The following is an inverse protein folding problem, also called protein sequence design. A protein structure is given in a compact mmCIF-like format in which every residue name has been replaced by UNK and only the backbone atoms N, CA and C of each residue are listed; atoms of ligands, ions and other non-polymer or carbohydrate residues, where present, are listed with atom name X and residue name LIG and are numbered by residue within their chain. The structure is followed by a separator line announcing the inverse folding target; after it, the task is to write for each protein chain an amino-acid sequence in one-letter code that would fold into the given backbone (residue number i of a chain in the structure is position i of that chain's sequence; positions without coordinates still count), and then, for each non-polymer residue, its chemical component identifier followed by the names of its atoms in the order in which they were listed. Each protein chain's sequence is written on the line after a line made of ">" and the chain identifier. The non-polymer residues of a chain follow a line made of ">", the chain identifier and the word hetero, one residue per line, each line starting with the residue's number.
data_IF_930542942782
#
_entry.id   IF_930542942782
#
_cell.length_a   1.000
_cell.length_b   1.000
_cell.length_c   1.000
_cell.angle_alpha   90.00
_cell.angle_beta   90.00
_cell.angle_gamma   90.00
#
_symmetry.space_group_name_H-M   'P 1'
#
loop_
_entity.id
_entity.type
_entity.pdbx_description
1 polymer ?
#
# COMPACT_ATOMS: atom_id res chain seq x y z
N UNK A 1 -13.95 30.89 -30.46
CA UNK A 1 -14.29 29.96 -29.59
C UNK A 1 -14.40 30.91 -28.64
N UNK A 2 -15.84 31.53 -27.94
CA UNK A 2 -15.47 32.16 -26.62
C UNK A 2 -16.03 31.37 -25.50
N UNK A 3 -15.27 31.26 -24.83
CA UNK A 3 -15.17 30.71 -23.19
C UNK A 3 -15.96 31.90 -22.40
N UNK A 4 -17.24 31.79 -21.97
CA UNK A 4 -18.29 32.99 -21.71
C UNK A 4 -17.34 33.17 -20.34
N UNK A 5 -17.54 34.25 -19.54
CA UNK A 5 -17.00 35.08 -18.51
C UNK A 5 -17.78 34.38 -17.43
N UNK A 6 -18.34 33.23 -17.59
CA UNK A 6 -19.13 33.04 -16.73
C UNK A 6 -18.62 31.70 -16.26
N UNK A 7 -17.67 30.88 -17.57
CA UNK A 7 -17.17 29.73 -16.98
C UNK A 7 -15.57 29.90 -16.19
N UNK A 8 -15.31 31.41 -16.43
CA UNK A 8 -14.40 31.75 -15.55
C UNK A 8 -14.34 32.29 -14.15
N UNK A 9 -15.98 32.36 -13.75
CA UNK A 9 -16.37 32.98 -12.66
C UNK A 9 -16.62 31.66 -11.77
N UNK A 10 -17.29 30.98 -12.53
CA UNK A 10 -17.49 29.45 -12.44
C UNK A 10 -15.89 28.33 -11.40
N UNK A 11 -14.81 28.45 -12.48
CA UNK A 11 -13.47 28.56 -12.50
C UNK A 11 -13.16 28.78 -10.86
N UNK A 12 -13.30 30.20 -10.89
CA UNK A 12 -12.84 31.12 -9.38
C UNK A 12 -13.45 30.76 -8.37
N UNK A 13 -14.77 30.50 -8.44
CA UNK A 13 -15.36 30.13 -7.46
C UNK A 13 -15.48 28.57 -7.05
N UNK A 14 -14.74 27.88 -7.49
CA UNK A 14 -14.88 26.56 -7.59
C UNK A 14 -13.06 26.36 -6.72
N UNK A 15 -11.93 27.23 -7.42
CA UNK A 15 -11.32 27.27 -6.97
C UNK A 15 -11.23 27.82 -5.60
N UNK A 16 -12.12 28.85 -4.76
CA UNK A 16 -11.90 29.67 -3.94
C UNK A 16 -13.00 28.88 -2.86
N UNK A 17 -13.62 27.59 -3.20
CA UNK A 17 -14.44 26.29 -2.06
C UNK A 17 -13.57 25.47 -2.09
N UNK A 18 -12.30 25.49 -2.65
CA UNK A 18 -11.13 23.98 -2.98
C UNK A 18 -10.44 24.59 -1.95
N UNK A 19 -9.85 25.84 -1.73
CA UNK A 19 -8.93 26.96 -0.90
C UNK A 19 -9.61 26.91 0.53
N UNK A 20 -11.25 27.09 0.43
CA UNK A 20 -11.77 27.23 1.81
C UNK A 20 -12.08 25.81 2.43
N UNK A 21 -12.16 24.37 1.93
CA UNK A 21 -12.30 23.67 2.46
C UNK A 21 -11.28 23.00 3.41
N UNK A 22 -11.95 23.06 4.85
CA UNK A 22 -11.29 22.80 5.74
C UNK A 22 -10.30 21.77 5.52
N UNK A 23 -9.34 21.71 6.22
CA UNK A 23 -8.73 20.49 6.20
C UNK A 23 -9.05 19.28 7.01
N UNK A 24 -10.07 18.53 6.25
CA UNK A 24 -10.76 17.55 6.41
C UNK A 24 -9.83 16.33 6.36
N UNK A 25 -9.71 15.85 7.22
CA UNK A 25 -8.79 14.29 7.33
C UNK A 25 -7.00 14.67 7.38
N UNK A 26 -6.42 15.77 7.63
CA UNK A 26 -5.34 15.75 7.93
C UNK A 26 -4.95 15.52 9.10
N UNK A 27 -3.81 13.99 9.72
CA UNK A 27 -3.69 13.92 10.75
C UNK A 27 -2.46 14.67 11.10
N UNK A 28 -2.71 15.45 12.23
CA UNK A 28 -1.77 16.16 12.98
C UNK A 28 -0.48 15.65 12.96
N UNK A 29 0.64 16.48 12.79
CA UNK A 29 2.63 16.02 12.67
C UNK A 29 2.58 15.56 14.36
N UNK A 30 1.84 15.63 15.37
CA UNK A 30 1.72 15.12 16.51
C UNK A 30 1.00 13.73 17.00
N UNK A 31 -0.15 14.01 16.24
CA UNK A 31 -0.83 12.60 16.40
C UNK A 31 -0.73 11.48 15.57
N UNK A 32 0.04 11.68 14.36
CA UNK A 32 0.88 10.21 13.40
C UNK A 32 2.03 10.34 14.23
N UNK A 33 2.78 11.42 15.10
CA UNK A 33 4.10 10.91 15.70
C UNK A 33 3.65 9.98 16.47
N UNK A 34 2.86 10.23 18.10
CA UNK A 34 1.92 9.26 18.45
C UNK A 34 1.39 8.26 18.63
N UNK A 35 0.88 7.94 17.26
CA UNK A 35 0.39 7.06 16.82
C UNK A 35 1.71 5.92 16.24
N UNK A 36 2.69 6.44 15.81
CA UNK A 36 3.67 5.65 15.20
C UNK A 36 4.43 5.32 16.04
N UNK A 37 4.55 6.00 17.40
CA UNK A 37 5.31 5.34 18.50
C UNK A 37 4.71 4.53 19.38
N UNK A 38 3.40 4.35 19.44
CA UNK A 38 2.33 2.92 20.09
C UNK A 38 2.94 1.82 19.20
N UNK A 39 2.47 1.77 18.40
CA UNK A 39 2.74 0.59 16.62
C UNK A 39 4.40 -0.23 17.32
N UNK A 40 3.83 -1.58 16.92
CA UNK A 40 5.46 -2.79 16.64
C UNK A 40 6.48 -2.41 15.61
N UNK A 41 7.29 -2.32 15.66
CA UNK A 41 8.50 -2.44 14.41
C UNK A 41 8.41 -3.92 13.82
N UNK A 42 8.99 -3.51 12.79
CA UNK A 42 9.35 -4.28 11.67
C UNK A 42 10.62 -4.04 10.65
N UNK A 43 11.22 -5.37 10.67
CA UNK A 43 12.32 -4.70 9.67
C UNK A 43 11.85 -5.12 8.08
N UNK A 44 12.06 -3.80 7.87
CA UNK A 44 12.09 -3.62 6.39
C UNK A 44 13.06 -3.50 5.97
N UNK A 45 13.80 -4.50 5.01
CA UNK A 45 15.01 -4.38 3.60
C UNK A 45 14.22 -4.04 2.25
N UNK A 46 14.69 -3.21 1.28
CA UNK A 46 14.12 -3.29 0.28
C UNK A 46 15.17 -2.38 -0.35
N UNK A 47 14.92 -2.46 -1.86
CA UNK A 47 15.78 -2.84 -3.10
C UNK A 47 15.15 -1.90 -4.42
N UNK A 48 15.50 -0.65 -4.70
CA UNK A 48 14.76 -0.23 -5.83
C UNK A 48 15.52 -0.26 -6.69
N UNK A 49 15.09 -0.63 -8.35
CA UNK A 49 16.48 -0.67 -9.25
C UNK A 49 15.31 0.43 -10.74
N UNK A 50 16.32 0.98 -10.91
CA UNK A 50 14.71 1.67 -12.68
C UNK A 50 15.52 3.30 -12.04
N UNK A 51 14.72 3.61 -12.66
CA UNK A 51 14.81 5.18 -12.51
C UNK A 51 15.36 5.73 -11.24
N UNK A 52 15.21 5.36 -9.96
CA UNK A 52 15.51 5.54 -8.79
C UNK A 52 16.21 4.45 -8.65
N UNK A 53 17.72 4.82 -8.01
CA UNK A 53 18.19 3.11 -7.38
C UNK A 53 18.90 3.49 -5.55
N UNK A 54 18.73 2.29 -4.78
CA UNK A 54 18.78 2.37 -3.45
C UNK A 54 18.48 0.77 -3.13
N UNK A 55 18.89 1.05 -1.77
CA UNK A 55 19.06 -0.34 -0.78
C UNK A 55 18.97 0.59 0.88
N UNK A 56 17.90 0.06 1.43
CA UNK A 56 17.89 0.30 2.93
C UNK A 56 17.51 -1.08 3.77
N UNK A 57 17.68 -1.21 4.81
CA UNK A 57 17.54 -2.12 5.78
C UNK A 57 17.30 -1.02 7.09
N UNK A 58 16.08 -0.82 7.68
CA UNK A 58 15.97 -0.48 8.99
C UNK A 58 14.58 -0.25 9.56
N UNK A 59 14.60 0.01 10.97
CA UNK A 59 13.30 -1.01 11.24
C UNK A 59 12.51 0.34 11.67
N UNK A 60 11.17 -0.08 11.17
CA UNK A 60 9.86 0.97 11.44
C UNK A 60 8.78 0.58 12.50
N UNK A 61 8.05 2.02 12.11
CA UNK A 61 6.74 1.15 13.41
C UNK A 61 6.32 0.68 12.18
N UNK A 62 5.50 -0.44 11.75
CA UNK A 62 4.51 -1.56 11.13
C UNK A 62 3.23 -1.46 11.94
N UNK A 63 1.78 -1.18 10.69
CA UNK A 63 0.52 -1.15 10.96
C UNK A 63 0.30 -2.67 10.36
N UNK A 64 -0.65 -3.61 10.32
CA UNK A 64 -1.03 -4.38 9.75
C UNK A 64 -2.52 -4.45 9.88
N UNK A 65 -3.57 -3.96 8.94
CA UNK A 65 -4.86 -4.14 8.70
C UNK A 65 -5.21 -5.54 7.50
N UNK A 66 -6.54 -5.67 8.02
CA UNK A 66 -6.91 -6.95 7.05
C UNK A 66 -7.91 -5.66 6.68
N UNK A 67 -8.39 -5.48 4.92
CA UNK A 67 -9.32 -4.54 4.41
C UNK A 67 -10.00 -5.33 3.45
N UNK A 68 -11.59 -5.18 3.87
CA UNK A 68 -12.34 -5.98 2.62
C UNK A 68 -12.93 -4.79 2.05
N UNK A 69 -12.62 -4.92 0.66
CA UNK A 69 -13.28 -3.92 -0.43
C UNK A 69 -15.16 -3.94 -0.18
N UNK A 70 -15.50 -2.70 0.29
CA UNK A 70 -17.11 -2.68 0.20
C UNK A 70 -17.34 -3.17 1.27
N UNK A 71 -17.70 -2.25 2.54
CA UNK A 71 -18.33 -2.52 3.91
C UNK A 71 -19.45 -2.33 3.64
N UNK A 72 -20.22 -3.48 2.34
CA UNK A 72 -21.51 -3.40 1.83
C UNK A 72 -21.62 -5.11 2.50
N UNK A 73 -23.26 -5.03 3.07
CA UNK A 73 -23.04 -6.51 3.32
C UNK A 73 -23.61 -7.25 2.07
N UNK A 74 -22.54 -8.44 2.27
CA UNK A 74 -22.88 -9.23 0.70
C UNK A 74 -24.46 -9.39 -0.05
N UNK A 75 -24.23 -9.37 -1.13
CA UNK A 75 -25.71 -9.33 -1.47
C UNK A 75 -25.87 -10.70 -1.98
N UNK A 76 -27.33 -11.52 -1.35
CA UNK A 76 -27.73 -12.70 -1.42
C UNK A 76 -26.92 -13.10 -2.82
N UNK A 77 -26.18 -14.02 -2.99
CA UNK A 77 -26.20 -14.72 -4.02
C UNK A 77 -24.71 -14.19 -4.81
N UNK A 78 -23.89 -13.30 -4.45
CA UNK A 78 -22.54 -12.68 -5.07
C UNK A 78 -21.19 -13.97 -4.34
N UNK A 79 -20.31 -13.69 -4.88
CA UNK A 79 -19.29 -14.29 -3.94
C UNK A 79 -18.51 -13.54 -3.06
N UNK A 80 -17.94 -13.62 -1.42
CA UNK A 80 -17.93 -13.24 -0.83
C UNK A 80 -16.19 -12.45 -1.50
N UNK A 81 -16.25 -11.10 -1.29
CA UNK A 81 -15.16 -10.00 -1.38
C UNK A 81 -13.69 -10.80 -1.10
N UNK A 82 -12.60 -10.63 -1.67
CA UNK A 82 -11.32 -11.47 -1.27
C UNK A 82 -10.80 -10.24 -0.34
N UNK A 83 -10.47 -10.87 0.90
CA UNK A 83 -9.94 -9.60 1.77
C UNK A 83 -8.60 -9.34 1.72
N UNK A 84 -7.69 -8.65 1.82
CA UNK A 84 -6.56 -8.58 1.64
C UNK A 84 -5.77 -7.72 3.16
N UNK A 85 -4.64 -8.39 3.18
CA UNK A 85 -3.91 -7.92 4.43
C UNK A 85 -3.10 -7.62 3.98
N UNK A 86 -2.98 -5.81 4.81
CA UNK A 86 -1.82 -4.55 4.09
C UNK A 86 -1.23 -4.29 5.38
N UNK A 87 0.23 -4.39 5.20
CA UNK A 87 1.43 -4.47 5.72
C UNK A 87 1.37 -2.93 5.30
N UNK A 88 1.80 -2.11 6.19
CA UNK A 88 1.97 -0.76 6.12
C UNK A 88 2.90 -0.32 7.30
N UNK A 89 4.63 0.37 6.35
CA UNK A 89 5.93 0.50 7.32
C UNK A 89 5.70 2.26 6.98
N UNK A 90 6.25 3.03 8.64
CA UNK A 90 5.80 4.08 8.41
C UNK A 90 7.21 5.11 9.10
N UNK A 91 7.88 5.75 8.65
CA UNK A 91 9.01 6.71 9.10
C UNK A 91 8.61 7.88 9.87
N UNK A 92 8.86 7.67 11.13
CA UNK A 92 8.64 8.98 11.86
C UNK A 92 9.19 10.09 11.32
N UNK A 93 10.66 9.82 10.87
CA UNK A 93 11.76 11.05 10.07
C UNK A 93 12.01 9.95 8.88
N UNK A 94 11.76 11.10 7.93
CA UNK A 94 12.50 9.83 6.26
C UNK A 94 13.52 9.68 6.31
N UNK A 95 13.61 8.66 5.69
CA UNK A 95 15.06 7.65 6.03
C UNK A 95 15.42 7.66 4.27
N UNK A 96 16.82 8.29 4.28
CA UNK A 96 17.55 8.02 3.05
C UNK A 96 17.23 6.53 2.39
N UNK A 97 16.98 7.00 1.02
CA UNK A 97 17.26 5.60 -0.25
C UNK A 97 17.61 6.20 -1.30
N UNK A 98 19.01 5.89 -1.40
CA UNK A 98 19.34 6.43 -2.42
C UNK A 98 19.65 8.23 -2.64
N UNK A 99 18.72 8.31 -3.99
CA UNK A 99 18.65 9.88 -4.11
C UNK A 99 17.55 10.20 -3.60
N UNK A 100 16.59 9.52 -3.21
CA UNK A 100 15.47 9.78 -2.29
C UNK A 100 15.26 9.43 -1.03
N UNK A 101 14.15 9.15 -0.48
CA UNK A 101 13.84 9.18 0.85
C UNK A 101 12.38 8.41 0.81
N UNK A 102 12.42 7.33 2.18
CA UNK A 102 11.21 7.03 2.35
C UNK A 102 10.53 7.47 3.26
N UNK A 103 9.57 7.74 3.26
CA UNK A 103 8.40 7.84 4.44
C UNK A 103 7.28 6.86 4.56
N UNK A 104 6.59 6.41 3.86
CA UNK A 104 5.99 5.43 3.60
C UNK A 104 6.26 4.49 2.55
N UNK A 105 5.86 2.88 2.82
CA UNK A 105 5.58 1.78 2.45
C UNK A 105 4.85 0.67 3.05
N UNK A 106 3.82 0.30 1.79
CA UNK A 106 2.78 -0.73 1.57
C UNK A 106 2.75 -1.42 0.88
N UNK A 107 2.51 -2.70 1.29
CA UNK A 107 2.43 -4.06 0.31
C UNK A 107 0.71 -4.60 0.87
N UNK A 108 0.37 -5.14 -0.18
CA UNK A 108 -1.05 -6.23 0.28
C UNK A 108 -0.97 -7.31 -0.36
N UNK A 109 -1.37 -8.71 0.90
CA UNK A 109 -0.90 -9.79 0.17
C UNK A 109 -2.24 -10.63 0.14
N UNK A 110 -2.91 -11.58 -0.69
CA UNK A 110 -4.31 -12.20 -0.23
C UNK A 110 -4.46 -12.35 1.15
N UNK A 111 -5.87 -12.28 1.85
CA UNK A 111 -5.84 -12.86 3.01
C UNK A 111 -6.54 -14.12 3.50
N UNK A 112 -6.87 -14.47 2.68
CA UNK A 112 -7.54 -16.34 2.74
C UNK A 112 -6.64 -17.28 1.96
N UNK A 113 -5.00 -16.82 2.03
CA UNK A 113 -4.48 -17.53 1.67
C UNK A 113 -2.85 -18.01 2.59
N UNK A 114 -2.94 -18.56 3.08
CA UNK A 114 -1.87 -18.39 4.14
C UNK A 114 -0.90 -18.35 3.42
N UNK A 115 0.65 -19.10 4.61
CA UNK A 115 1.71 -18.62 3.87
C UNK A 115 1.96 -19.09 2.47
N UNK A 116 2.61 -18.91 1.77
CA UNK A 116 2.66 -18.66 -0.09
C UNK A 116 3.34 -17.66 -0.71
N UNK A 117 3.16 -18.18 -1.88
CA UNK A 117 3.84 -17.28 -3.17
C UNK A 117 2.57 -16.88 -3.86
N UNK A 118 2.74 -15.71 -4.24
CA UNK A 118 1.77 -15.18 -4.87
C UNK A 118 1.57 -13.78 -5.96
N UNK A 119 1.96 -14.86 -7.33
CA UNK A 119 2.05 -14.17 -8.69
C UNK A 119 1.02 -13.42 -8.79
N UNK A 120 1.41 -12.07 -8.94
CA UNK A 120 0.18 -10.98 -8.93
C UNK A 120 -0.42 -10.43 -10.58
N UNK A 121 0.46 -11.60 -11.53
CA UNK A 121 -0.09 -11.80 -12.59
C UNK A 121 -1.15 -12.33 -12.69
N UNK A 122 -1.01 -13.67 -12.28
CA UNK A 122 -2.37 -14.80 -11.80
C UNK A 122 -3.18 -14.14 -11.31
N UNK A 123 -3.34 -14.05 -10.21
CA UNK A 123 -3.93 -12.99 -9.72
C UNK A 123 -4.89 -11.97 -10.47
N UNK A 124 -4.55 -11.23 -11.07
CA UNK A 124 -5.04 -10.27 -12.07
C UNK A 124 -5.92 -10.89 -13.32
N UNK A 125 -5.32 -12.17 -13.84
CA UNK A 125 -6.22 -12.59 -14.76
C UNK A 125 -7.35 -13.29 -14.17
N UNK A 126 -7.10 -14.03 -12.87
CA UNK A 126 -8.32 -14.47 -12.48
C UNK A 126 -9.26 -13.84 -11.88
N UNK A 127 -8.86 -12.45 -11.64
CA UNK A 127 -10.18 -11.38 -11.58
C UNK A 127 -10.35 -10.50 -12.63
N UNK A 128 -9.38 -10.53 -13.70
CA UNK A 128 -10.62 -10.68 -15.01
C UNK A 128 -11.35 -11.70 -15.45
N UNK A 129 -10.90 -12.61 -15.22
CA UNK A 129 -11.85 -13.68 -15.58
C UNK A 129 -13.06 -14.39 -14.41
N UNK A 130 -13.56 -13.18 -13.59
CA UNK A 130 -14.27 -13.40 -12.53
C UNK A 130 -14.38 -14.28 -11.39
N UNK A 131 -13.04 -15.14 -11.78
CA UNK A 131 -13.16 -16.00 -10.81
C UNK A 131 -12.30 -15.64 -9.26
N UNK A 132 -12.23 -14.66 -9.02
CA UNK A 132 -11.76 -13.56 -8.01
C UNK A 132 -12.49 -12.32 -8.32
N UNK A 133 -13.76 -12.12 -7.62
CA UNK A 133 -14.31 -10.77 -7.52
C UNK A 133 -13.65 -9.78 -7.63
N UNK A 134 -12.16 -9.75 -6.93
CA UNK A 134 -11.63 -7.95 -7.15
C UNK A 134 -9.97 -8.38 -7.05
N UNK A 135 -9.15 -7.75 -7.96
CA UNK A 135 -7.88 -7.44 -7.62
C UNK A 135 -7.40 -5.87 -7.46
N UNK A 136 -8.06 -4.94 -7.70
CA UNK A 136 -8.06 -3.84 -7.37
C UNK A 136 -7.03 -3.68 -5.46
N UNK A 137 -6.03 -3.58 -5.39
CA UNK A 137 -5.03 -2.99 -4.22
C UNK A 137 -4.92 -1.56 -4.30
N UNK A 138 -5.46 -0.65 -3.78
CA UNK A 138 -5.50 0.41 -3.52
C UNK A 138 -3.91 0.89 -3.04
N UNK A 139 -3.26 0.02 -2.11
CA UNK A 139 -2.75 0.46 -1.27
C UNK A 139 -1.63 -0.05 -1.18
N UNK A 140 -0.84 -0.62 -2.65
CA UNK A 140 0.40 -1.32 -2.79
C UNK A 140 1.08 0.66 -3.23
N UNK A 141 1.92 1.00 -2.24
CA UNK A 141 2.72 2.35 -2.65
C UNK A 141 4.17 2.30 -2.07
N UNK A 142 4.78 3.37 -2.48
CA UNK A 142 6.18 3.62 -1.73
C UNK A 142 5.85 5.40 -1.95
N UNK A 143 6.05 6.01 -0.89
CA UNK A 143 5.92 7.48 -0.79
C UNK A 143 7.09 7.96 -0.39
N UNK A 144 7.48 9.19 -0.94
CA UNK A 144 8.73 9.91 -0.39
C UNK A 144 7.84 10.59 0.98
N UNK A 145 6.57 11.37 0.66
CA UNK A 145 5.98 12.05 1.84
C UNK A 145 4.29 10.82 2.28
N UNK A 146 4.55 11.38 3.65
CA UNK A 146 3.57 11.27 4.10
C UNK A 146 2.19 11.10 3.84
N UNK A 147 2.23 11.88 2.91
CA UNK A 147 0.65 12.70 2.48
C UNK A 147 0.33 12.02 0.85
N UNK A 148 1.61 11.24 0.35
CA UNK A 148 1.48 10.94 -0.72
C UNK A 148 2.03 12.58 -1.78
N UNK A 149 1.83 11.78 -3.10
CA UNK A 149 2.18 12.77 -4.06
C UNK A 149 2.49 12.88 -5.26
N UNK A 150 2.88 13.25 -6.24
CA UNK A 150 3.69 12.83 -7.49
C UNK A 150 4.66 12.46 -7.40
N UNK A 151 5.30 11.91 -6.47
CA UNK A 151 6.67 11.34 -6.37
C UNK A 151 6.29 10.05 -5.54
N UNK A 152 5.03 9.92 -5.27
CA UNK A 152 4.85 8.77 -4.69
C UNK A 152 4.45 7.25 -6.26
N UNK A 153 5.10 6.07 -5.62
CA UNK A 153 5.21 5.21 -6.64
C UNK A 153 3.86 4.05 -6.53
N UNK A 154 3.48 4.19 -7.00
CA UNK A 154 1.74 2.89 -6.79
C UNK A 154 2.38 1.55 -7.68
N UNK A 155 1.30 0.18 -7.27
CA UNK A 155 1.61 -0.72 -8.10
C UNK A 155 1.54 -0.26 -9.79
N UNK A 156 2.56 -1.09 -10.45
CA UNK A 156 2.45 -0.78 -11.86
C UNK A 156 1.78 -2.01 -12.64
N UNK A 157 0.45 -1.86 -12.68
CA UNK A 157 -0.66 -2.72 -13.30
C UNK A 157 -0.32 -3.55 -14.87
N UNK A 158 0.21 -2.56 -15.47
CA UNK A 158 0.89 -2.92 -17.21
C UNK A 158 2.26 -3.29 -16.86
N UNK A 159 3.25 -3.63 -15.56
CA UNK A 159 4.06 -4.10 -15.66
C UNK A 159 4.23 -5.57 -14.77
N UNK A 160 3.20 -5.88 -14.80
CA UNK A 160 3.09 -7.31 -13.65
C UNK A 160 4.05 -8.61 -13.78
N UNK A 161 4.27 -8.48 -15.47
CA UNK A 161 5.01 -9.85 -15.67
C UNK A 161 5.85 -10.12 -14.14
N UNK A 162 5.99 -11.52 -13.93
CA UNK A 162 6.79 -12.22 -12.87
C UNK A 162 6.88 -10.82 -11.56
N UNK A 163 5.37 -9.95 -11.35
CA UNK A 163 5.96 -9.78 -10.22
C UNK A 163 5.20 -10.73 -9.08
N UNK A 164 4.77 -10.96 -7.82
CA UNK A 164 5.24 -11.29 -6.68
C UNK A 164 5.22 -10.92 -5.62
N UNK A 165 3.99 -11.49 -4.61
CA UNK A 165 4.31 -11.35 -3.20
C UNK A 165 4.30 -12.63 -2.60
N UNK A 166 4.69 -12.94 -1.28
CA UNK A 166 5.26 -13.92 -0.66
C UNK A 166 5.13 -13.68 0.36
N UNK A 167 4.69 -14.64 1.93
CA UNK A 167 4.39 -14.53 3.29
C UNK A 167 4.36 -16.13 3.87
N UNK A 168 5.51 -16.01 5.08
CA UNK A 168 5.70 -17.23 5.52
C UNK A 168 4.85 -16.90 6.72
N UNK A 169 4.24 -16.18 7.23
CA UNK A 169 3.26 -15.20 8.27
C UNK A 169 4.55 -14.90 9.43
N UNK A 170 5.45 -15.17 9.20
CA UNK A 170 6.80 -14.17 9.77
C UNK A 170 7.72 -13.57 9.08
N UNK A 171 7.36 -13.12 8.01
CA UNK A 171 7.46 -12.18 7.00
C UNK A 171 7.10 -11.91 5.48
N UNK A 172 6.45 -10.94 5.36
CA UNK A 172 6.24 -10.82 3.72
C UNK A 172 7.76 -10.52 2.66
N UNK A 173 7.85 -11.49 1.45
CA UNK A 173 8.88 -10.57 0.97
C UNK A 173 8.09 -10.35 -0.50
N UNK A 174 8.59 -9.60 -1.45
CA UNK A 174 7.82 -9.23 -2.85
C UNK A 174 9.04 -8.83 -3.59
N UNK A 175 8.59 -8.47 -4.95
CA UNK A 175 9.19 -8.19 -6.50
C UNK A 175 7.88 -7.61 -7.07
N UNK A 176 8.16 -6.32 -6.92
CA UNK A 176 6.62 -5.36 -7.66
C UNK A 176 7.04 -4.56 -8.26
N UNK A 177 6.67 -4.13 -9.22
CA UNK A 177 6.84 -3.07 -10.54
C UNK A 177 6.35 -1.85 -10.05
N UNK A 178 6.77 -0.47 -9.56
CA UNK A 178 6.06 0.42 -9.01
C UNK A 178 6.05 1.70 -10.23
N UNK A 179 5.35 2.64 -10.30
CA UNK A 179 5.48 3.70 -11.40
C UNK A 179 4.49 4.88 -10.52
N UNK A 180 5.75 6.13 -10.95
CA UNK A 180 4.64 7.54 -9.89
C UNK A 180 4.51 8.20 -11.42
N UNK A 181 3.98 9.39 -11.26
CA UNK A 181 3.85 10.34 -12.26
C UNK A 181 5.33 10.85 -13.31
N UNK A 182 6.37 10.63 -12.79
CA UNK A 182 7.39 10.80 -13.29
C UNK A 182 8.88 9.55 -13.67
N UNK A 183 8.37 8.30 -12.86
CA UNK A 183 9.73 7.24 -13.21
C UNK A 183 9.20 6.13 -12.85
N UNK A 184 9.48 4.99 -13.90
CA UNK A 184 9.40 3.62 -12.98
C UNK A 184 10.17 3.25 -12.30
N UNK A 185 10.45 2.29 -11.41
CA UNK A 185 11.01 1.49 -10.79
C UNK A 185 11.09 0.09 -10.58
N UNK A 186 11.70 -0.60 -10.09
CA UNK A 186 10.73 -2.15 -9.68
C UNK A 186 11.60 -2.24 -7.86
N UNK A 187 10.45 -2.78 -7.24
CA UNK A 187 11.07 -2.81 -5.25
C UNK A 187 10.78 -4.14 -5.06
N UNK A 188 11.61 -4.39 -4.57
CA UNK A 188 12.31 -5.74 -4.28
C UNK A 188 12.58 -5.41 -2.60
N UNK A 189 12.47 -6.07 -1.81
CA UNK A 189 12.09 -6.52 -0.44
C UNK A 189 11.55 -7.77 0.55
N UNK A 190 11.59 -7.73 1.64
CA UNK A 190 10.70 -8.29 2.75
C UNK A 190 10.63 -7.15 4.05
N UNK A 191 9.50 -7.56 4.34
CA UNK A 191 9.03 -7.13 5.83
C UNK A 191 8.96 -8.65 6.75
N UNK A 192 9.89 -8.39 8.02
CA UNK A 192 9.86 -9.15 8.88
C UNK A 192 9.68 -8.69 10.59
N UNK A 193 8.87 -9.45 11.27
CA UNK A 193 8.75 -9.19 12.27
C UNK A 193 9.40 -10.15 13.51
N UNK A 194 10.48 -9.90 14.36
CA UNK A 194 10.95 -10.21 14.76
C UNK A 194 10.33 -11.02 16.44
N UNK A 195 9.27 -10.80 16.66
CA UNK A 195 8.42 -11.44 17.99
C UNK A 195 7.11 -11.87 17.17
N UNK A 196 6.69 -12.98 17.59
CA UNK A 196 5.43 -13.72 17.40
C UNK A 196 3.91 -12.74 17.49
N UNK A 197 3.88 -12.16 18.32
CA UNK A 197 3.06 -11.44 18.98
C UNK A 197 2.63 -9.89 17.93
N UNK A 198 3.87 -9.49 17.70
CA UNK A 198 3.88 -8.63 16.34
C UNK A 198 3.42 -9.08 15.19
N UNK A 199 3.64 -10.13 14.58
CA UNK A 199 2.77 -10.99 13.46
C UNK A 199 1.63 -10.82 13.38
N UNK A 200 1.14 -10.33 12.39
CA UNK A 200 -0.71 -10.87 11.86
C UNK A 200 -1.07 -11.58 12.20
N UNK A 201 -2.59 -11.74 13.25
CA UNK A 201 -2.94 -13.12 13.70
C UNK A 201 -3.67 -13.95 11.94
N UNK A 202 -3.72 -13.30 11.71
CA UNK A 202 -4.66 -13.26 10.35
C UNK A 202 -3.48 -14.26 9.62
N UNK A 203 -2.40 -14.42 9.48
CA UNK A 203 -1.32 -14.59 8.98
C UNK A 203 -0.70 -16.06 9.73
N UNK A 204 -0.91 -15.86 11.34
CA UNK A 204 -0.66 -16.89 11.92
C UNK A 204 -1.45 -18.63 11.63
N UNK A 205 -0.74 -19.90 11.33
CA UNK A 205 -1.03 -20.67 10.98
C UNK A 205 -2.31 -20.89 11.69
N UNK A 206 -3.48 -21.76 10.76
CA UNK A 206 -4.72 -22.23 11.50
C UNK A 206 -4.33 -22.44 13.31
N UNK A 207 -4.53 -21.95 13.97
CA UNK A 207 -4.78 -22.57 15.73
C UNK A 207 -5.60 -23.83 15.09
N UNK A 208 -4.88 -25.18 15.64
CA UNK A 208 -5.66 -26.30 15.98
C UNK A 208 -7.09 -26.31 17.26
N UNK A 209 -7.50 -26.07 16.17
CA UNK A 209 -8.82 -25.96 17.08
C UNK A 209 -9.15 -27.75 17.94
N UNK A 210 -8.55 -27.75 19.28
CA UNK A 210 -8.37 -28.69 19.94
C UNK A 210 -9.67 -28.55 20.43
#
# INVERSE_FOLDING_TARGET
>A
MRTSAEDNELLDRWSSELDAAPDLWVEDAAERRARLQELSKATLSLTICGDVEGTITVELPCEVSEERPGDLSPVDGEPVPMSWLIARVEAIVPVALGRTQLTSFSIAIPGHVGPGLYPLDDLRRRAESDEVEWWEVDDFHLSPDARGGESTFYLDNDALDGAWVATTGASIAFDVPMASVVSEVRVTGTITWAEPRDRPRTLAEPTDLR
#
